data_IF_895299025058
#
_entry.id   IF_895299025058
#
_cell.length_a   1.000
_cell.length_b   1.000
_cell.length_c   1.000
_cell.angle_alpha   90.00
_cell.angle_beta   90.00
_cell.angle_gamma   90.00
#
_symmetry.space_group_name_H-M   'P 1'
#
loop_
_entity.id
_entity.type
_entity.pdbx_description
1 polymer ?
#
# COMPACT_ATOMS: atom_id res chain seq x y z
N UNK A 1 12.88 -51.38 29.33
CA UNK A 1 11.65 -51.18 29.75
C UNK A 1 10.64 -52.02 29.18
N UNK A 2 10.35 -53.19 29.51
CA UNK A 2 9.65 -53.55 30.51
C UNK A 2 7.46 -53.43 29.81
N UNK A 3 6.78 -54.44 30.16
CA UNK A 3 6.96 -55.15 31.11
C UNK A 3 6.96 -56.42 30.84
N UNK A 4 7.27 -57.60 32.21
CA UNK A 4 6.48 -59.23 32.19
C UNK A 4 5.65 -59.12 33.21
N UNK A 5 4.78 -59.90 33.16
CA UNK A 5 3.81 -60.84 34.18
C UNK A 5 2.07 -60.91 33.56
N UNK A 6 1.62 -62.16 34.19
CA UNK A 6 1.28 -63.30 34.91
C UNK A 6 0.27 -63.75 35.46
N UNK A 7 -0.52 -64.52 34.94
CA UNK A 7 -1.59 -64.94 35.42
C UNK A 7 -2.05 -66.03 34.85
N UNK A 8 -2.15 -67.67 34.97
CA UNK A 8 -1.58 -68.36 36.23
C UNK A 8 -2.91 -68.19 37.79
N UNK A 9 -4.08 -68.33 37.14
CA UNK A 9 -4.99 -69.19 38.90
C UNK A 9 -6.21 -69.61 37.75
N UNK A 10 -6.88 -70.43 38.11
CA UNK A 10 -7.41 -70.97 39.51
C UNK A 10 -7.76 -72.69 39.90
N UNK A 11 -6.98 -73.18 39.91
CA UNK A 11 -7.60 -74.03 40.91
C UNK A 11 -8.75 -74.06 41.30
N UNK A 12 -9.98 -73.96 41.51
CA UNK A 12 -11.08 -74.50 42.97
C UNK A 12 -12.28 -75.08 42.78
N UNK A 13 -12.75 -75.59 42.87
CA UNK A 13 -12.53 -76.05 44.14
C UNK A 13 -13.70 -76.60 45.60
N UNK A 14 -15.02 -77.44 44.73
CA UNK A 14 -16.12 -77.65 45.90
C UNK A 14 -16.59 -78.75 45.20
N UNK A 15 -17.12 -79.65 45.83
CA UNK A 15 -17.18 -79.74 47.75
C UNK A 15 -18.60 -80.42 47.97
N UNK A 16 -18.90 -81.59 47.81
CA UNK A 16 -19.95 -81.95 49.38
C UNK A 16 -21.34 -82.10 48.60
N UNK A 17 -21.82 -83.16 49.14
CA UNK A 17 -23.51 -83.33 49.54
C UNK A 17 -24.32 -83.38 48.41
N UNK A 18 -25.57 -84.56 48.56
CA UNK A 18 -25.72 -85.73 49.35
C UNK A 18 -26.54 -86.53 49.11
N UNK A 19 -27.04 -87.74 49.00
CA UNK A 19 -28.26 -88.42 50.13
C UNK A 19 -28.95 -89.01 49.27
N UNK A 20 -29.81 -90.63 49.65
CA UNK A 20 -30.42 -91.17 48.95
C UNK A 20 -30.02 -92.15 47.72
N UNK A 21 -30.31 -93.44 48.18
CA UNK A 21 -30.37 -94.68 48.70
C UNK A 21 -29.33 -95.91 48.65
N UNK A 22 -29.23 -96.72 49.09
CA UNK A 22 -30.13 -97.09 50.28
C UNK A 22 -31.34 -98.00 49.63
N UNK A 23 -31.44 -99.54 49.73
CA UNK A 23 -30.47 -101.14 50.53
C UNK A 23 -30.53 -102.29 49.18
N UNK A 24 -29.99 -103.03 49.12
CA UNK A 24 -28.72 -103.43 50.76
C UNK A 24 -28.86 -105.07 50.78
N UNK A 25 -27.25 -105.15 51.50
CA UNK A 25 -27.49 -106.62 52.12
C UNK A 25 -27.10 -106.42 53.04
N UNK A 26 -26.88 -107.84 53.85
CA UNK A 26 -27.81 -109.06 53.95
C UNK A 26 -28.44 -109.49 54.89
N UNK A 27 -29.37 -110.26 55.09
CA UNK A 27 -29.92 -110.93 55.90
C UNK A 27 -29.47 -112.29 56.22
N UNK A 28 -29.30 -112.67 57.81
CA UNK A 28 -29.29 -114.54 57.99
C UNK A 28 -30.24 -114.61 59.12
N UNK A 29 -30.37 -115.70 60.42
CA UNK A 29 -31.35 -115.59 61.28
C UNK A 29 -32.93 -115.99 60.89
N UNK A 30 -33.40 -116.47 62.04
CA UNK A 30 -33.91 -117.69 61.61
C UNK A 30 -35.24 -118.28 62.49
N UNK A 31 -35.66 -119.43 62.70
CA UNK A 31 -36.35 -120.05 63.56
C UNK A 31 -37.89 -120.15 62.89
N UNK A 32 -38.78 -121.06 63.59
CA UNK A 32 -38.50 -122.59 63.78
C UNK A 32 -39.91 -122.95 63.92
N UNK A 33 -39.75 -124.52 64.72
CA UNK A 33 -41.39 -125.45 64.45
C UNK A 33 -41.67 -125.88 63.51
N UNK A 34 -41.51 -126.78 63.30
CA UNK A 34 -42.27 -128.40 63.77
C UNK A 34 -41.88 -129.80 62.70
N UNK A 35 -40.94 -130.52 63.83
CA UNK A 35 -40.88 -131.14 64.98
C UNK A 35 -42.06 -132.38 64.41
N UNK A 36 -41.47 -133.78 63.76
CA UNK A 36 -41.82 -134.77 63.80
C UNK A 36 -40.52 -135.81 63.79
N UNK A 37 -40.32 -135.96 64.76
CA UNK A 37 -39.13 -137.28 65.50
C UNK A 37 -40.03 -138.47 66.55
N UNK A 38 -40.82 -139.11 66.06
CA UNK A 38 -41.34 -140.20 66.93
C UNK A 38 -42.29 -140.76 66.20
N UNK A 39 -42.29 -142.22 66.35
CA UNK A 39 -41.43 -143.22 67.12
C UNK A 39 -41.67 -144.81 66.29
N UNK A 40 -41.42 -145.64 67.21
CA UNK A 40 -41.75 -146.78 67.22
C UNK A 40 -42.90 -147.26 67.17
N UNK A 41 -43.61 -148.29 67.14
CA UNK A 41 -43.03 -149.57 67.83
C UNK A 41 -42.72 -150.85 66.91
N UNK A 42 -41.87 -151.75 66.83
CA UNK A 42 -41.30 -152.55 68.23
C UNK A 42 -42.49 -153.32 68.62
N UNK A 43 -41.66 -154.46 67.83
CA UNK A 43 -43.12 -155.97 68.10
C UNK A 43 -43.31 -156.37 69.56
N UNK A 44 -44.24 -156.86 69.54
CA UNK A 44 -43.78 -158.64 70.54
C UNK A 44 -45.53 -159.64 69.89
N UNK A 45 -45.30 -160.75 69.91
CA UNK A 45 -44.48 -161.53 70.89
C UNK A 45 -44.28 -162.88 70.22
N UNK A 46 -43.11 -162.85 70.54
CA UNK A 46 -42.78 -164.55 70.38
C UNK A 46 -43.03 -165.60 71.99
N UNK A 47 -44.08 -166.09 71.76
CA UNK A 47 -43.84 -167.50 72.68
C UNK A 47 -45.21 -168.36 73.07
N UNK A 48 -44.91 -169.81 72.87
CA UNK A 48 -45.64 -170.49 73.81
C UNK A 48 -45.40 -171.82 72.96
N UNK A 49 -44.08 -172.68 73.37
CA UNK A 49 -43.99 -174.23 73.62
C UNK A 49 -44.74 -174.41 74.61
N UNK A 50 -46.27 -175.30 74.17
CA UNK A 50 -46.30 -176.20 74.83
C UNK A 50 -47.00 -177.60 74.31
N UNK A 51 -46.98 -178.69 74.91
CA UNK A 51 -47.18 -180.19 74.65
C UNK A 51 -48.26 -180.66 75.47
N UNK A 52 -48.87 -182.28 74.94
CA UNK A 52 -50.07 -183.04 75.07
C UNK A 52 -51.08 -182.50 74.68
N UNK A 53 -52.02 -182.68 74.28
CA UNK A 53 -52.83 -184.06 74.71
C UNK A 53 -52.65 -185.19 73.66
N UNK A 54 -53.12 -186.51 73.71
CA UNK A 54 -53.35 -187.52 73.14
C UNK A 54 -55.05 -187.76 72.99
N UNK A 55 -54.92 -188.54 71.68
CA UNK A 55 -55.84 -189.62 71.08
C UNK A 55 -57.31 -188.46 71.33
N UNK A 56 -57.96 -188.58 70.13
CA UNK A 56 -58.97 -188.83 68.94
C UNK A 56 -59.29 -188.64 67.34
N UNK A 57 -58.90 -189.94 67.17
CA UNK A 57 -59.55 -189.91 65.52
C UNK A 57 -60.53 -188.88 65.19
N UNK A 58 -60.22 -187.49 64.11
CA UNK A 58 -60.88 -186.76 63.65
C UNK A 58 -61.33 -187.25 61.80
N UNK A 59 -62.61 -186.86 61.57
CA UNK A 59 -63.09 -187.71 60.61
C UNK A 59 -62.28 -186.70 59.06
N UNK A 60 -61.70 -187.39 57.73
CA UNK A 60 -61.28 -187.00 56.51
C UNK A 60 -62.49 -185.95 56.08
N UNK A 61 -63.70 -185.53 56.50
CA UNK A 61 -63.94 -184.53 55.99
C UNK A 61 -63.80 -183.31 56.64
N UNK A 62 -62.99 -183.16 57.71
CA UNK A 62 -62.65 -181.73 58.20
C UNK A 62 -61.05 -181.28 57.72
N UNK A 63 -60.19 -182.52 57.04
CA UNK A 63 -58.90 -182.13 56.39
C UNK A 63 -59.07 -181.67 55.02
N UNK A 64 -60.26 -181.92 54.52
CA UNK A 64 -60.95 -181.76 53.17
C UNK A 64 -61.86 -180.17 53.20
N UNK A 65 -62.26 -180.19 54.35
CA UNK A 65 -62.67 -178.64 54.91
C UNK A 65 -61.50 -177.41 54.56
N UNK A 66 -60.61 -177.68 55.03
CA UNK A 66 -59.26 -177.45 55.46
C UNK A 66 -58.45 -177.06 54.11
N UNK A 67 -58.73 -177.93 53.77
CA UNK A 67 -57.49 -177.64 51.62
C UNK A 67 -58.61 -176.86 51.31
N UNK A 68 -59.69 -177.17 51.11
CA UNK A 68 -61.37 -175.90 50.69
C UNK A 68 -61.10 -174.92 51.18
N UNK A 69 -60.91 -174.61 51.73
CA UNK A 69 -60.49 -173.00 52.52
C UNK A 69 -59.03 -172.37 52.16
N UNK A 70 -58.12 -173.14 52.00
CA UNK A 70 -56.01 -173.00 51.97
C UNK A 70 -56.46 -172.78 50.42
N UNK A 71 -56.82 -173.33 49.58
CA UNK A 71 -57.16 -173.28 48.07
C UNK A 71 -58.14 -171.79 47.88
N UNK A 72 -59.21 -171.42 48.44
CA UNK A 72 -59.40 -169.95 48.59
C UNK A 72 -59.14 -169.17 48.81
N UNK A 73 -58.29 -169.28 50.11
CA UNK A 73 -57.68 -168.15 50.28
C UNK A 73 -56.14 -168.17 49.40
N UNK A 74 -55.74 -169.08 48.83
CA UNK A 74 -54.62 -168.88 47.73
C UNK A 74 -54.97 -167.87 46.60
N UNK A 75 -56.42 -168.47 45.92
CA UNK A 75 -57.34 -168.20 45.28
C UNK A 75 -57.45 -166.25 45.12
N UNK A 76 -57.88 -165.85 46.47
CA UNK A 76 -57.94 -164.67 46.94
C UNK A 76 -56.28 -164.15 46.51
N UNK A 77 -55.62 -164.71 47.53
CA UNK A 77 -53.93 -163.80 47.43
C UNK A 77 -53.50 -163.99 45.86
N UNK A 78 -53.94 -164.77 44.78
CA UNK A 78 -53.66 -164.53 43.12
C UNK A 78 -54.56 -163.48 42.86
N UNK A 79 -55.69 -163.26 43.22
CA UNK A 79 -56.87 -162.15 42.83
C UNK A 79 -55.79 -160.81 43.33
N UNK A 80 -55.71 -160.95 44.65
CA UNK A 80 -54.60 -159.54 44.84
C UNK A 80 -53.55 -159.47 44.69
N UNK A 81 -52.62 -160.19 44.38
CA UNK A 81 -51.52 -160.09 43.76
C UNK A 81 -51.30 -159.59 42.39
N UNK A 82 -52.78 -160.17 41.70
CA UNK A 82 -52.85 -159.44 39.87
C UNK A 82 -53.17 -157.91 40.36
N UNK A 83 -54.12 -157.70 41.05
CA UNK A 83 -54.28 -156.42 41.48
C UNK A 83 -53.35 -155.41 41.60
N UNK A 84 -52.23 -155.94 42.53
CA UNK A 84 -51.58 -155.25 42.97
C UNK A 84 -50.67 -154.97 41.92
N UNK A 85 -50.05 -156.13 40.94
CA UNK A 85 -49.47 -156.46 39.79
C UNK A 85 -50.26 -154.76 38.63
N UNK A 86 -50.94 -155.15 38.57
CA UNK A 86 -52.03 -154.33 37.82
C UNK A 86 -51.63 -152.62 38.34
N UNK A 87 -52.12 -152.44 39.67
CA UNK A 87 -52.13 -151.02 40.45
C UNK A 87 -50.37 -150.28 40.24
N UNK A 88 -49.47 -151.55 40.36
CA UNK A 88 -47.74 -151.60 40.22
C UNK A 88 -47.51 -150.41 38.63
N UNK A 89 -48.73 -151.31 37.42
CA UNK A 89 -47.64 -151.31 36.04
C UNK A 89 -48.49 -149.85 36.14
N UNK A 90 -49.68 -149.65 36.56
CA UNK A 90 -50.30 -147.81 36.37
C UNK A 90 -49.82 -146.91 36.98
N UNK A 91 -49.20 -147.32 38.07
CA UNK A 91 -47.83 -146.59 38.94
C UNK A 91 -46.82 -146.57 37.50
N UNK A 92 -46.51 -147.17 37.53
CA UNK A 92 -45.52 -147.41 36.39
C UNK A 92 -45.92 -146.09 35.41
N UNK A 93 -46.73 -146.51 34.81
CA UNK A 93 -47.53 -146.02 33.44
C UNK A 93 -47.62 -143.97 33.88
N UNK A 94 -48.22 -143.89 34.96
CA UNK A 94 -47.96 -143.06 35.51
C UNK A 94 -46.55 -142.05 35.62
N UNK A 95 -45.63 -142.58 36.30
CA UNK A 95 -44.63 -142.38 36.78
C UNK A 95 -43.82 -142.12 35.08
N UNK A 96 -43.87 -143.00 34.14
CA UNK A 96 -43.35 -142.82 32.75
C UNK A 96 -43.72 -141.41 32.05
N UNK A 97 -45.12 -141.62 31.89
CA UNK A 97 -45.97 -139.84 31.60
C UNK A 97 -45.31 -138.80 32.28
N UNK A 98 -45.10 -138.86 33.91
CA UNK A 98 -44.50 -137.68 34.41
C UNK A 98 -42.87 -137.68 33.61
N UNK A 99 -42.45 -138.41 33.85
CA UNK A 99 -40.94 -138.14 33.21
C UNK A 99 -41.01 -137.76 31.47
N UNK A 100 -41.64 -138.50 30.81
CA UNK A 100 -41.45 -137.88 29.57
C UNK A 100 -42.36 -136.12 29.65
N UNK A 101 -43.45 -136.02 30.45
CA UNK A 101 -43.66 -134.49 31.04
C UNK A 101 -42.45 -133.27 30.95
N UNK A 102 -42.16 -134.24 32.24
CA UNK A 102 -40.59 -133.58 33.17
C UNK A 102 -39.44 -133.31 31.79
N UNK A 103 -39.61 -134.16 30.95
CA UNK A 103 -38.66 -133.98 29.51
C UNK A 103 -38.87 -133.29 28.87
N UNK A 104 -40.04 -133.17 28.42
CA UNK A 104 -40.83 -132.33 27.28
C UNK A 104 -40.50 -130.47 27.91
N UNK A 105 -40.76 -130.43 29.39
CA UNK A 105 -40.88 -129.33 29.52
C UNK A 105 -39.08 -128.62 29.75
N UNK A 106 -38.73 -129.60 30.77
CA UNK A 106 -36.81 -129.42 30.38
C UNK A 106 -36.64 -129.02 29.06
N UNK A 107 -36.98 -129.56 27.91
CA UNK A 107 -36.38 -128.94 26.30
C UNK A 107 -37.14 -127.75 26.40
N UNK A 108 -38.41 -127.49 26.26
CA UNK A 108 -38.45 -126.14 26.34
C UNK A 108 -38.36 -125.22 26.97
N UNK A 109 -38.07 -125.37 28.08
CA UNK A 109 -36.72 -124.70 29.30
C UNK A 109 -35.63 -123.70 28.39
N UNK A 110 -34.36 -125.02 28.13
CA UNK A 110 -33.48 -125.18 27.14
C UNK A 110 -33.62 -124.04 25.85
N UNK A 111 -35.02 -124.70 24.88
CA UNK A 111 -34.71 -123.62 24.13
C UNK A 111 -35.72 -122.30 24.17
N UNK A 112 -36.07 -121.81 25.33
CA UNK A 112 -36.55 -120.44 25.89
C UNK A 112 -35.21 -119.95 25.94
N UNK A 113 -34.31 -120.40 26.78
CA UNK A 113 -33.50 -120.16 27.32
C UNK A 113 -32.25 -119.35 26.39
N UNK A 114 -31.90 -120.46 25.14
CA UNK A 114 -31.18 -120.13 23.88
C UNK A 114 -31.97 -118.89 23.27
N UNK A 115 -33.33 -118.91 23.32
CA UNK A 115 -33.64 -117.71 22.54
C UNK A 115 -33.40 -116.32 23.64
N UNK A 116 -33.80 -116.35 24.74
CA UNK A 116 -33.28 -115.33 25.76
C UNK A 116 -31.95 -114.66 25.38
N UNK A 117 -31.29 -115.68 25.64
CA UNK A 117 -29.31 -115.53 25.22
C UNK A 117 -29.04 -114.94 24.02
N UNK A 118 -29.69 -115.24 22.56
CA UNK A 118 -29.96 -114.65 21.70
C UNK A 118 -30.29 -112.82 21.89
N UNK A 119 -31.49 -112.46 21.89
CA UNK A 119 -32.07 -111.50 22.36
C UNK A 119 -31.51 -110.68 23.34
N UNK A 120 -31.16 -111.39 24.48
CA UNK A 120 -29.74 -110.50 24.81
C UNK A 120 -28.67 -110.33 24.17
N UNK A 121 -28.24 -110.87 23.30
CA UNK A 121 -26.99 -110.14 22.33
C UNK A 121 -27.37 -109.15 21.67
N UNK A 122 -28.69 -109.33 20.54
CA UNK A 122 -29.26 -107.95 20.29
C UNK A 122 -29.09 -107.01 20.70
N UNK A 123 -30.08 -107.01 22.12
CA UNK A 123 -30.07 -105.71 22.75
C UNK A 123 -28.54 -105.49 23.26
N UNK A 124 -27.63 -106.05 23.47
CA UNK A 124 -26.51 -105.84 24.14
C UNK A 124 -25.87 -104.88 22.49
N UNK A 125 -26.37 -105.70 21.61
CA UNK A 125 -25.57 -104.98 20.03
C UNK A 125 -26.74 -103.52 19.97
N UNK A 126 -27.55 -103.43 19.68
CA UNK A 126 -28.78 -102.21 20.00
C UNK A 126 -28.09 -100.68 21.14
N UNK A 127 -27.87 -101.72 21.93
CA UNK A 127 -27.11 -100.70 22.85
C UNK A 127 -26.12 -100.00 22.67
N UNK A 128 -24.59 -100.74 21.82
CA UNK A 128 -23.26 -100.51 21.65
C UNK A 128 -23.54 -99.54 19.89
N UNK A 129 -24.72 -99.80 19.24
CA UNK A 129 -24.98 -98.93 18.16
C UNK A 129 -25.74 -97.43 18.80
N UNK A 130 -26.48 -97.52 19.75
CA UNK A 130 -26.84 -96.11 20.33
C UNK A 130 -25.71 -95.69 21.09
N UNK A 131 -25.11 -95.88 21.85
CA UNK A 131 -23.94 -95.43 23.04
C UNK A 131 -23.08 -95.10 21.63
N UNK A 132 -22.80 -95.42 20.62
CA UNK A 132 -21.66 -94.85 19.37
C UNK A 132 -22.57 -93.90 18.88
N UNK A 133 -23.80 -93.92 17.86
CA UNK A 133 -24.82 -92.68 17.59
C UNK A 133 -24.64 -91.47 18.62
N UNK A 134 -24.92 -91.60 19.64
CA UNK A 134 -24.84 -90.59 20.67
C UNK A 134 -23.65 -90.11 20.79
N UNK A 135 -22.44 -90.52 20.84
CA UNK A 135 -21.62 -90.29 20.51
C UNK A 135 -21.34 -89.34 19.34
N UNK A 136 -21.25 -89.71 18.44
CA UNK A 136 -21.32 -89.45 17.03
C UNK A 136 -22.43 -87.73 16.98
N UNK A 137 -23.46 -88.00 17.43
CA UNK A 137 -24.76 -86.71 17.20
C UNK A 137 -23.77 -85.69 18.05
N UNK A 138 -23.69 -86.01 20.02
CA UNK A 138 -22.66 -85.12 20.38
C UNK A 138 -21.61 -84.33 19.93
N UNK A 139 -20.67 -84.82 19.08
CA UNK A 139 -19.58 -84.54 18.15
C UNK A 139 -20.05 -83.26 17.32
N UNK A 140 -21.11 -83.63 16.69
CA UNK A 140 -21.73 -83.40 15.64
C UNK A 140 -22.58 -82.00 15.67
N UNK A 141 -22.79 -82.25 16.87
CA UNK A 141 -23.42 -80.90 17.55
C UNK A 141 -22.57 -79.88 18.03
N UNK A 142 -21.08 -80.59 18.74
CA UNK A 142 -20.56 -79.23 19.09
C UNK A 142 -20.03 -78.84 17.71
N UNK A 143 -19.49 -79.42 16.74
CA UNK A 143 -19.26 -78.76 15.95
C UNK A 143 -19.79 -77.33 14.64
N UNK A 144 -21.70 -77.68 15.17
CA UNK A 144 -22.73 -77.16 14.34
C UNK A 144 -22.44 -75.83 15.28
N UNK A 145 -22.31 -76.21 16.80
CA UNK A 145 -22.31 -74.58 17.71
C UNK A 145 -20.67 -74.12 17.28
N UNK A 146 -19.60 -74.72 17.53
CA UNK A 146 -18.26 -73.78 16.78
C UNK A 146 -18.36 -73.13 15.39
N UNK A 147 -18.91 -74.22 14.63
CA UNK A 147 -19.22 -73.41 13.36
C UNK A 147 -20.29 -72.60 13.29
N UNK A 148 -21.68 -72.46 14.05
CA UNK A 148 -22.46 -71.22 14.58
C UNK A 148 -22.06 -69.80 14.79
N UNK A 149 -21.00 -70.29 15.82
CA UNK A 149 -20.11 -69.02 16.60
C UNK A 149 -19.00 -68.25 15.78
N UNK A 150 -18.49 -69.17 14.30
CA UNK A 150 -17.54 -68.47 13.93
C UNK A 150 -18.16 -67.95 12.42
N UNK A 151 -19.94 -68.28 12.54
CA UNK A 151 -20.83 -67.40 11.26
C UNK A 151 -21.41 -66.54 11.87
N UNK A 152 -21.60 -66.08 13.30
CA UNK A 152 -22.00 -64.93 13.97
C UNK A 152 -20.41 -64.01 14.12
N UNK A 153 -19.42 -64.40 14.45
CA UNK A 153 -18.43 -63.56 14.81
C UNK A 153 -17.73 -62.88 12.81
N UNK A 154 -17.78 -63.71 12.31
CA UNK A 154 -17.87 -63.11 10.50
C UNK A 154 -19.46 -62.47 10.39
N UNK A 155 -19.98 -62.37 10.56
CA UNK A 155 -21.25 -61.57 10.24
C UNK A 155 -21.58 -60.14 11.00
N UNK A 156 -20.84 -60.29 12.61
CA UNK A 156 -20.26 -59.18 13.05
C UNK A 156 -19.29 -58.29 12.45
N UNK A 157 -18.47 -58.67 12.28
CA UNK A 157 -16.97 -58.32 11.55
C UNK A 157 -17.30 -57.26 10.08
N UNK A 158 -18.27 -58.35 9.37
CA UNK A 158 -18.86 -57.57 8.32
C UNK A 158 -20.11 -56.56 8.45
N UNK A 159 -20.74 -56.39 9.32
CA UNK A 159 -21.20 -55.38 10.16
C UNK A 159 -20.31 -54.28 10.56
N UNK A 160 -19.64 -54.27 11.34
CA UNK A 160 -18.16 -53.40 11.49
C UNK A 160 -17.11 -52.64 10.34
N UNK A 161 -17.35 -53.59 8.97
CA UNK A 161 -16.59 -53.07 8.02
C UNK A 161 -17.40 -52.23 6.90
N UNK A 162 -19.13 -52.85 7.02
CA UNK A 162 -19.75 -51.72 6.34
C UNK A 162 -20.10 -50.55 7.41
N UNK A 163 -20.32 -50.39 8.65
CA UNK A 163 -20.20 -48.82 9.01
C UNK A 163 -18.88 -48.40 8.75
N UNK A 164 -17.85 -48.83 8.92
CA UNK A 164 -16.76 -48.33 9.09
C UNK A 164 -16.65 -47.68 6.88
N UNK A 165 -17.32 -48.13 5.75
CA UNK A 165 -17.60 -47.56 4.60
C UNK A 165 -18.30 -46.91 4.61
N UNK A 166 -19.50 -46.82 5.37
CA UNK A 166 -20.01 -45.92 5.26
C UNK A 166 -19.70 -44.66 5.98
N UNK A 167 -19.31 -44.51 7.03
CA UNK A 167 -18.43 -43.64 7.96
C UNK A 167 -17.06 -42.54 7.17
N UNK A 168 -16.48 -43.95 6.92
CA UNK A 168 -15.79 -43.11 5.37
C UNK A 168 -15.98 -42.35 4.23
N UNK A 169 -17.21 -42.92 3.63
CA UNK A 169 -17.83 -42.25 2.22
C UNK A 169 -18.62 -40.96 3.10
N UNK A 170 -19.11 -40.72 3.96
CA UNK A 170 -19.59 -39.77 4.55
C UNK A 170 -18.33 -38.85 4.85
N UNK A 171 -17.68 -39.21 5.04
CA UNK A 171 -15.95 -38.42 5.30
C UNK A 171 -15.52 -37.76 4.03
N UNK A 172 -15.52 -38.77 3.23
CA UNK A 172 -15.12 -38.37 1.78
C UNK A 172 -15.96 -37.71 1.20
N UNK A 173 -16.94 -37.95 1.18
CA UNK A 173 -17.94 -36.31 0.87
C UNK A 173 -17.73 -35.06 1.43
N UNK A 174 -17.55 -34.74 2.72
CA UNK A 174 -17.41 -34.13 3.36
C UNK A 174 -16.18 -33.00 3.30
N UNK A 175 -15.17 -33.82 2.66
CA UNK A 175 -13.86 -33.43 2.03
C UNK A 175 -14.37 -32.69 0.48
N UNK A 176 -14.68 -33.59 -0.35
CA UNK A 176 -15.49 -33.12 -1.76
C UNK A 176 -15.65 -31.84 -1.86
N UNK A 177 -16.54 -31.68 -1.01
CA UNK A 177 -17.78 -30.32 -0.55
C UNK A 177 -17.11 -29.24 -0.27
N UNK A 178 -15.73 -29.63 0.74
CA UNK A 178 -14.46 -28.25 0.72
C UNK A 178 -13.69 -28.22 -0.16
N UNK A 179 -13.42 -29.13 -0.45
CA UNK A 179 -12.88 -29.12 -2.03
C UNK A 179 -13.84 -27.98 -3.09
N UNK A 180 -14.77 -28.53 -3.39
CA UNK A 180 -15.87 -27.63 -4.20
C UNK A 180 -16.05 -25.71 -3.51
N UNK A 181 -15.91 -26.05 -2.16
CA UNK A 181 -16.19 -24.79 -1.53
C UNK A 181 -14.57 -23.53 -2.09
N UNK A 182 -13.78 -24.61 -2.07
CA UNK A 182 -12.17 -23.80 -2.26
C UNK A 182 -11.64 -23.42 -3.87
N UNK A 183 -12.28 -24.24 -4.18
CA UNK A 183 -12.76 -24.13 -5.77
C UNK A 183 -13.33 -22.63 -6.17
N UNK A 184 -14.50 -22.90 -5.65
CA UNK A 184 -15.16 -21.31 -5.63
C UNK A 184 -14.45 -20.11 -5.22
N UNK A 185 -14.18 -20.04 -4.40
CA UNK A 185 -13.09 -19.35 -3.52
C UNK A 185 -11.84 -18.96 -4.55
N UNK A 186 -10.93 -19.78 -5.19
CA UNK A 186 -9.88 -19.86 -5.80
C UNK A 186 -10.74 -18.69 -7.08
N UNK A 187 -11.73 -19.42 -7.40
CA UNK A 187 -12.05 -18.54 -9.05
C UNK A 187 -12.70 -17.25 -8.30
N UNK A 188 -13.48 -16.64 -7.54
CA UNK A 188 -13.53 -15.95 -6.95
C UNK A 188 -11.97 -14.66 -7.00
N UNK A 189 -11.03 -15.62 -6.43
CA UNK A 189 -10.02 -14.58 -6.19
C UNK A 189 -9.11 -14.54 -7.48
N UNK A 190 -9.43 -15.28 -8.56
CA UNK A 190 -8.98 -15.15 -10.22
C UNK A 190 -9.49 -14.11 -10.64
N UNK A 191 -10.93 -14.18 -10.55
CA UNK A 191 -11.38 -12.66 -10.80
C UNK A 191 -11.36 -12.00 -10.47
N UNK A 192 -11.05 -11.56 -9.46
CA UNK A 192 -10.75 -10.54 -8.37
C UNK A 192 -9.57 -10.02 -8.58
N UNK A 193 -8.39 -10.58 -8.80
CA UNK A 193 -7.27 -10.76 -9.58
C UNK A 193 -6.73 -9.82 -10.57
N UNK A 194 -7.93 -10.48 -12.06
CA UNK A 194 -7.93 -10.02 -13.17
C UNK A 194 -8.61 -8.40 -13.20
N UNK A 195 -10.02 -8.29 -12.28
CA UNK A 195 -9.91 -6.92 -12.19
C UNK A 195 -8.73 -5.59 -11.73
N UNK A 196 -8.29 -5.99 -10.71
CA UNK A 196 -6.54 -5.19 -9.94
C UNK A 196 -6.07 -4.95 -10.96
N UNK A 197 -5.34 -5.92 -12.11
CA UNK A 197 -4.57 -6.06 -13.05
C UNK A 197 -5.16 -4.92 -14.32
N UNK A 198 -6.34 -4.99 -14.60
CA UNK A 198 -7.06 -4.23 -15.26
C UNK A 198 -6.79 -2.78 -15.21
N UNK A 199 -7.07 -2.77 -14.04
CA UNK A 199 -7.18 -1.06 -12.62
C UNK A 199 -5.63 -0.31 -13.11
N UNK A 200 -4.68 -1.96 -12.85
CA UNK A 200 -3.41 -1.66 -12.64
C UNK A 200 -3.32 -0.64 -13.85
N UNK A 201 -3.54 -1.24 -15.08
CA UNK A 201 -3.37 -1.03 -16.79
C UNK A 201 -3.41 0.48 -16.92
N UNK A 202 -5.09 0.58 -16.41
CA UNK A 202 -5.83 2.02 -16.65
C UNK A 202 -5.09 3.15 -16.27
N UNK A 203 -4.32 2.85 -15.10
CA UNK A 203 -3.55 4.13 -14.08
C UNK A 203 -2.34 4.52 -14.73
N UNK A 204 -1.67 3.12 -14.76
CA UNK A 204 -0.34 3.22 -15.84
C UNK A 204 -0.31 3.65 -17.25
N UNK A 205 -1.88 3.77 -17.62
CA UNK A 205 -1.76 4.56 -19.12
C UNK A 205 -1.75 6.01 -19.01
N UNK A 206 -2.98 6.48 -17.82
CA UNK A 206 -3.06 7.54 -17.26
C UNK A 206 -1.63 8.13 -16.88
N UNK A 207 -1.01 7.77 -15.91
CA UNK A 207 0.27 8.39 -15.62
C UNK A 207 0.98 8.42 -16.90
N UNK A 208 1.11 7.23 -17.83
CA UNK A 208 1.85 7.81 -18.78
C UNK A 208 1.40 8.79 -19.59
N UNK A 209 0.04 9.42 -19.61
CA UNK A 209 -0.49 10.38 -20.37
C UNK A 209 -0.32 11.75 -19.52
N UNK A 210 -0.28 12.10 -18.29
CA UNK A 210 0.52 13.08 -17.49
C UNK A 210 1.74 13.12 -17.70
N UNK A 211 2.49 11.99 -17.76
CA UNK A 211 4.13 12.59 -17.95
C UNK A 211 4.42 13.22 -19.46
N UNK A 212 3.71 12.85 -20.31
CA UNK A 212 3.64 13.18 -21.66
C UNK A 212 3.13 14.77 -21.30
N UNK A 213 1.70 15.55 -21.08
CA UNK A 213 1.68 17.07 -20.83
C UNK A 213 2.52 17.36 -19.63
N UNK A 214 3.05 16.79 -19.25
CA UNK A 214 3.87 17.52 -18.07
C UNK A 214 5.46 17.78 -19.23
N UNK A 215 5.58 17.15 -19.69
CA UNK A 215 6.93 17.51 -20.95
C UNK A 215 6.39 18.25 -22.23
N UNK A 216 5.19 18.41 -22.21
CA UNK A 216 4.61 19.33 -23.37
C UNK A 216 4.54 20.54 -22.50
N UNK A 217 3.86 20.65 -21.70
CA UNK A 217 3.91 21.91 -20.64
C UNK A 217 5.40 22.83 -20.15
N UNK A 218 6.53 21.63 -19.61
CA UNK A 218 8.00 22.10 -19.61
C UNK A 218 8.33 22.67 -21.05
N UNK A 219 8.11 22.14 -22.30
CA UNK A 219 8.67 22.34 -23.24
C UNK A 219 8.10 23.35 -23.69
N UNK A 220 6.90 24.09 -23.85
CA UNK A 220 6.29 25.30 -23.58
C UNK A 220 6.94 26.83 -22.88
N UNK A 221 7.20 25.97 -21.16
CA UNK A 221 8.03 26.82 -19.95
C UNK A 221 9.54 27.04 -20.69
N UNK A 222 10.05 26.19 -21.30
CA UNK A 222 11.27 26.26 -22.37
C UNK A 222 11.36 27.57 -23.20
N UNK A 223 10.27 27.33 -24.25
CA UNK A 223 9.66 28.41 -25.67
C UNK A 223 9.75 30.05 -25.29
N UNK A 224 9.17 29.56 -23.64
CA UNK A 224 8.47 31.03 -23.07
C UNK A 224 10.18 31.76 -22.51
N UNK A 225 11.14 30.66 -21.69
CA UNK A 225 11.89 31.04 -21.09
C UNK A 225 12.91 32.05 -22.09
N UNK A 226 12.88 31.14 -23.46
CA UNK A 226 14.18 31.11 -24.43
C UNK A 226 13.01 32.87 -25.29
N UNK A 227 11.99 32.68 -25.47
CA UNK A 227 11.24 34.36 -26.13
C UNK A 227 11.69 35.27 -24.94
N UNK A 228 11.66 35.25 -23.73
CA UNK A 228 11.74 36.20 -22.91
C UNK A 228 13.41 36.67 -22.48
N UNK A 229 14.40 35.57 -22.74
CA UNK A 229 15.89 35.99 -22.69
C UNK A 229 16.22 36.62 -24.02
N UNK A 230 15.54 36.35 -25.25
CA UNK A 230 15.55 37.29 -26.50
C UNK A 230 15.32 38.76 -26.01
N UNK A 231 14.03 38.56 -25.35
CA UNK A 231 13.62 40.26 -25.24
C UNK A 231 14.53 41.25 -23.98
N UNK A 232 14.64 40.79 -22.63
CA UNK A 232 15.65 40.79 -22.30
C UNK A 232 17.29 41.44 -23.04
N UNK A 233 17.91 40.72 -23.83
CA UNK A 233 18.68 41.01 -24.71
C UNK A 233 18.57 42.06 -25.41
N UNK A 234 17.64 42.26 -26.10
CA UNK A 234 16.72 43.32 -26.92
C UNK A 234 16.66 44.76 -25.79
N UNK A 235 16.14 44.83 -24.92
CA UNK A 235 15.60 45.25 -23.94
C UNK A 235 17.36 46.31 -23.07
N UNK A 236 18.30 45.60 -22.86
CA UNK A 236 19.77 45.92 -22.58
C UNK A 236 20.47 46.60 -23.49
N UNK A 237 20.31 46.16 -24.68
CA UNK A 237 20.82 46.59 -26.61
C UNK A 237 20.18 48.07 -26.14
N UNK A 238 18.87 48.34 -26.42
CA UNK A 238 18.05 49.29 -26.45
C UNK A 238 18.57 50.40 -25.10
N UNK A 239 18.74 49.79 -24.02
CA UNK A 239 19.13 51.04 -23.17
C UNK A 239 20.61 51.67 -23.20
N UNK A 240 21.50 50.45 -23.57
CA UNK A 240 22.59 50.70 -23.72
C UNK A 240 22.85 52.28 -25.40
N UNK A 241 21.77 51.88 -26.01
CA UNK A 241 22.02 52.92 -27.48
C UNK A 241 20.99 54.09 -26.54
N UNK A 242 20.17 53.90 -25.78
CA UNK A 242 19.37 55.20 -25.12
C UNK A 242 20.66 56.04 -24.03
N UNK A 243 21.43 55.16 -23.74
CA UNK A 243 22.85 56.43 -22.71
C UNK A 243 23.60 56.74 -23.58
N UNK A 244 24.25 56.14 -25.12
CA UNK A 244 24.53 56.55 -26.18
C UNK A 244 24.09 58.01 -26.61
N UNK A 245 22.43 57.81 -26.85
CA UNK A 245 22.27 58.88 -27.36
C UNK A 245 22.07 60.30 -26.82
N UNK A 246 21.70 59.68 -25.14
CA UNK A 246 21.84 60.60 -24.00
C UNK A 246 23.27 61.45 -24.00
N UNK A 247 24.22 60.81 -24.16
CA UNK A 247 25.25 61.22 -24.25
C UNK A 247 25.62 62.52 -25.32
N UNK A 248 25.41 62.28 -26.64
CA UNK A 248 25.69 62.58 -28.10
C UNK A 248 24.77 63.91 -27.41
N UNK A 249 23.53 63.72 -26.96
CA UNK A 249 22.79 65.02 -27.10
C UNK A 249 23.34 66.10 -26.20
N UNK A 250 23.81 65.39 -24.95
CA UNK A 250 24.93 65.99 -23.96
C UNK A 250 25.83 67.39 -24.90
N UNK A 251 26.56 66.48 -26.01
CA UNK A 251 27.62 66.87 -26.32
C UNK A 251 27.45 67.81 -27.37
N UNK A 252 25.74 67.32 -28.48
CA UNK A 252 25.85 68.52 -29.29
C UNK A 252 25.36 69.64 -28.23
N UNK A 253 24.70 69.11 -27.41
CA UNK A 253 24.02 70.67 -26.47
C UNK A 253 24.95 71.72 -26.26
N UNK A 254 26.02 71.13 -25.55
CA UNK A 254 27.52 71.82 -25.67
C UNK A 254 28.20 72.47 -26.81
N UNK A 255 28.11 71.89 -27.69
CA UNK A 255 28.66 72.16 -29.37
C UNK A 255 27.43 73.33 -29.48
N UNK A 256 26.47 73.19 -29.69
CA UNK A 256 25.39 74.34 -29.31
C UNK A 256 25.70 75.62 -29.06
N UNK A 257 25.85 75.76 -27.40
CA UNK A 257 26.06 76.67 -26.42
C UNK A 257 27.34 77.46 -27.23
N UNK A 258 28.24 76.61 -27.64
CA UNK A 258 29.87 76.82 -28.03
C UNK A 258 29.55 78.35 -29.19
N UNK A 259 28.62 77.11 -30.21
CA UNK A 259 28.30 78.11 -31.59
C UNK A 259 28.04 79.12 -31.38
N UNK A 260 26.82 79.13 -30.41
CA UNK A 260 26.12 80.59 -29.85
C UNK A 260 27.22 81.36 -29.48
N UNK A 261 28.01 81.48 -28.39
CA UNK A 261 28.81 82.11 -28.16
C UNK A 261 29.66 82.61 -28.87
N UNK A 262 30.20 82.16 -29.95
CA UNK A 262 31.05 82.23 -31.17
C UNK A 262 30.38 83.10 -32.42
N UNK A 263 28.67 82.91 -32.44
CA UNK A 263 28.18 83.29 -33.46
C UNK A 263 28.02 85.01 -32.13
N UNK A 264 27.43 84.69 -30.99
CA UNK A 264 27.60 86.45 -30.29
C UNK A 264 28.74 87.17 -30.54
N UNK A 265 30.00 86.79 -30.59
CA UNK A 265 31.42 87.20 -30.83
C UNK A 265 31.74 87.55 -31.98
N UNK A 266 31.13 86.52 -33.40
CA UNK A 266 31.27 87.56 -34.41
C UNK A 266 30.46 88.46 -34.98
N UNK A 267 29.28 88.93 -34.11
CA UNK A 267 28.50 89.50 -34.51
C UNK A 267 29.12 90.99 -33.22
N UNK A 268 29.26 90.71 -32.52
CA UNK A 268 29.61 91.91 -31.61
C UNK A 268 31.10 92.18 -32.43
N UNK A 269 32.31 91.41 -32.64
CA UNK A 269 33.06 91.97 -33.62
C UNK A 269 32.25 92.73 -35.18
N UNK A 270 31.32 92.18 -36.00
CA UNK A 270 30.78 92.96 -36.56
C UNK A 270 29.89 94.10 -36.52
N UNK A 271 29.43 94.37 -34.78
CA UNK A 271 29.32 96.01 -34.61
C UNK A 271 30.06 96.66 -34.18
N UNK A 272 31.26 96.26 -33.59
CA UNK A 272 32.66 97.03 -33.68
C UNK A 272 32.88 97.61 -34.97
N UNK A 273 32.96 97.01 -36.16
CA UNK A 273 33.66 97.32 -37.44
C UNK A 273 32.62 97.91 -38.33
N UNK A 274 31.04 97.86 -37.97
CA UNK A 274 30.26 98.94 -37.95
C UNK A 274 30.45 100.49 -37.77
N UNK A 275 31.11 100.28 -36.14
CA UNK A 275 30.96 101.59 -35.12
C UNK A 275 32.28 102.05 -36.24
N UNK A 276 33.78 101.38 -36.49
CA UNK A 276 34.59 101.76 -37.27
C UNK A 276 34.49 101.99 -38.23
N UNK A 277 33.56 101.39 -39.35
CA UNK A 277 32.76 101.95 -40.63
C UNK A 277 32.35 103.83 -40.44
N UNK A 278 31.76 103.65 -39.60
CA UNK A 278 30.72 104.99 -39.10
C UNK A 278 32.27 105.99 -38.97
N UNK A 279 32.74 105.61 -38.05
CA UNK A 279 34.11 107.19 -38.01
C UNK A 279 35.00 107.03 -38.83
N UNK A 280 34.91 106.32 -40.01
CA UNK A 280 36.18 106.11 -40.99
C UNK A 280 35.03 107.23 -42.14
N UNK A 281 33.49 106.83 -42.15
CA UNK A 281 32.97 107.59 -42.86
C UNK A 281 32.64 108.70 -42.40
N UNK A 282 32.54 109.49 -40.95
CA UNK A 282 32.73 110.38 -40.47
C UNK A 282 34.09 110.99 -40.70
N UNK A 283 35.61 110.48 -40.65
CA UNK A 283 36.48 110.81 -41.04
C UNK A 283 36.45 111.52 -42.65
N UNK A 284 36.13 110.53 -43.60
CA UNK A 284 35.82 110.73 -45.00
C UNK A 284 35.26 112.22 -45.03
N UNK A 285 34.40 112.23 -44.52
CA UNK A 285 33.29 113.25 -44.37
C UNK A 285 33.99 114.69 -44.14
N UNK A 286 34.61 114.77 -42.62
CA UNK A 286 35.43 115.51 -42.35
C UNK A 286 36.70 116.39 -43.64
N UNK A 287 37.32 114.98 -43.93
CA UNK A 287 38.39 115.40 -44.53
C UNK A 287 38.18 115.69 -46.45
N UNK A 288 36.76 115.72 -46.89
CA UNK A 288 36.63 115.84 -47.87
C UNK A 288 36.05 117.45 -47.48
N UNK A 289 35.61 118.08 -46.02
CA UNK A 289 34.89 119.24 -46.47
C UNK A 289 36.39 120.05 -46.32
N UNK A 290 37.16 119.42 -45.23
CA UNK A 290 38.41 120.61 -45.26
C UNK A 290 39.10 120.25 -46.35
N UNK A 291 38.87 119.36 -47.47
CA UNK A 291 39.68 119.40 -48.87
C UNK A 291 38.99 120.41 -49.72
N UNK A 292 37.35 120.31 -49.16
CA UNK A 292 36.82 121.62 -50.16
C UNK A 292 36.93 123.04 -49.19
N UNK A 293 37.54 123.26 -48.20
CA UNK A 293 37.56 124.72 -47.79
C UNK A 293 39.03 124.96 -48.02
N UNK A 294 39.93 123.91 -48.76
CA UNK A 294 41.44 124.64 -48.87
C UNK A 294 41.42 124.72 -50.64
N UNK A 295 40.53 124.17 -50.88
CA UNK A 295 40.26 124.27 -52.72
C UNK A 295 39.96 125.72 -52.81
N UNK A 296 39.05 126.18 -51.88
CA UNK A 296 38.00 127.74 -51.81
C UNK A 296 39.66 128.89 -51.78
N UNK A 297 40.40 128.29 -50.37
CA UNK A 297 41.56 129.00 -50.03
C UNK A 297 42.34 129.46 -51.06
N UNK A 298 42.84 127.89 -51.71
CA UNK A 298 44.21 128.20 -52.88
C UNK A 298 43.45 129.13 -54.20
N UNK A 299 42.22 128.97 -54.46
CA UNK A 299 41.47 129.56 -55.47
C UNK A 299 41.59 131.22 -55.16
N UNK A 300 41.63 131.69 -53.77
CA UNK A 300 41.17 132.95 -53.15
C UNK A 300 42.93 133.56 -54.02
N UNK A 301 44.26 132.22 -53.27
CA UNK A 301 45.81 132.64 -53.55
C UNK A 301 45.96 133.08 -54.58
N UNK A 302 45.09 132.02 -55.31
CA UNK A 302 45.43 132.00 -57.32
C UNK A 302 44.72 133.91 -57.55
N UNK A 303 43.40 133.95 -57.33
CA UNK A 303 43.09 135.49 -57.37
C UNK A 303 43.89 136.55 -57.00
N UNK A 304 44.44 136.30 -55.97
CA UNK A 304 45.16 137.01 -55.40
C UNK A 304 46.94 137.50 -56.32
N UNK A 305 46.84 136.25 -56.50
CA UNK A 305 48.09 136.54 -57.84
C UNK A 305 47.78 136.68 -59.01
N UNK A 306 46.90 136.53 -59.08
CA UNK A 306 46.84 137.70 -60.84
C UNK A 306 46.10 138.39 -60.38
N UNK A 307 45.83 139.37 -59.51
CA UNK A 307 45.89 140.51 -59.47
C UNK A 307 47.18 141.63 -59.22
N UNK A 308 48.31 140.64 -58.67
CA UNK A 308 49.45 140.90 -58.07
C UNK A 308 50.03 141.49 -59.43
N UNK A 309 49.76 140.46 -60.51
CA UNK A 309 50.38 140.30 -62.29
C UNK A 309 50.09 141.22 -62.65
N UNK A 310 48.61 141.56 -62.69
CA UNK A 310 47.71 142.62 -63.25
C UNK A 310 48.27 143.88 -63.24
N UNK A 311 48.89 144.38 -61.54
CA UNK A 311 49.41 145.44 -60.60
C UNK A 311 51.12 145.57 -61.65
N UNK A 312 51.43 144.91 -61.54
CA UNK A 312 52.94 144.42 -61.85
C UNK A 312 52.93 145.04 -63.31
N UNK A 313 52.04 144.80 -64.30
CA UNK A 313 51.97 144.59 -65.60
C UNK A 313 51.35 146.57 -65.96
N UNK A 314 50.81 147.01 -64.79
CA UNK A 314 49.88 148.25 -64.89
C UNK A 314 50.75 148.89 -64.67
N UNK A 315 52.08 149.20 -64.18
CA UNK A 315 53.19 149.33 -63.24
C UNK A 315 54.27 149.48 -64.34
N UNK A 316 54.66 148.69 -65.41
CA UNK A 316 55.88 148.38 -66.36
C UNK A 316 55.00 149.32 -67.53
N UNK A 317 53.37 148.93 -67.70
CA UNK A 317 53.42 150.10 -68.49
C UNK A 317 53.68 150.95 -68.33
N UNK A 318 53.02 151.77 -67.36
CA UNK A 318 53.22 153.29 -66.59
C UNK A 318 55.07 153.43 -67.09
N UNK A 319 55.83 153.20 -67.01
CA UNK A 319 56.93 153.17 -67.12
C UNK A 319 57.77 153.47 -68.32
N UNK A 320 57.41 152.70 -69.35
CA UNK A 320 57.52 152.73 -71.01
C UNK A 320 56.99 154.01 -71.84
N UNK A 321 55.70 154.71 -70.64
CA UNK A 321 55.83 155.96 -71.61
C UNK A 321 56.29 156.86 -71.27
N UNK A 322 57.06 157.31 -70.16
CA UNK A 322 57.90 158.23 -69.73
C UNK A 322 59.22 158.21 -70.51
N UNK A 323 59.61 157.11 -70.50
CA UNK A 323 61.33 156.83 -71.65
C UNK A 323 61.03 157.22 -72.48
N UNK A 324 60.12 157.06 -73.45
CA UNK A 324 59.44 157.49 -74.73
C UNK A 324 59.35 159.00 -74.84
N UNK A 325 59.05 159.87 -73.73
CA UNK A 325 58.72 161.34 -73.61
C UNK A 325 59.94 161.84 -73.66
N UNK A 326 60.95 161.30 -72.83
CA UNK A 326 62.38 162.19 -72.28
C UNK A 326 63.58 161.83 -73.70
N UNK A 327 62.89 160.35 -74.39
CA UNK A 327 63.67 161.00 -75.67
C UNK A 327 63.57 161.82 -76.96
N UNK A 328 62.16 162.29 -76.64
CA UNK A 328 61.89 163.51 -77.97
C UNK A 328 62.35 164.70 -77.77
N UNK A 329 62.43 164.96 -76.28
CA UNK A 329 62.75 166.72 -75.69
C UNK A 329 65.04 166.14 -76.04
N UNK A 330 65.40 165.25 -76.01
CA UNK A 330 66.64 165.57 -76.77
C UNK A 330 67.01 165.63 -77.71
N UNK A 331 65.97 165.33 -78.77
CA UNK A 331 66.11 165.72 -80.76
C UNK A 331 65.96 167.24 -80.59
N UNK A 332 65.23 167.79 -79.91
CA UNK A 332 65.20 168.99 -80.30
C UNK A 332 65.87 170.18 -80.07
N UNK A 333 66.74 169.58 -79.15
CA UNK A 333 67.84 170.50 -78.51
C UNK A 333 69.12 170.84 -79.37
N UNK A 334 69.62 170.38 -80.41
CA UNK A 334 70.90 169.91 -80.94
C UNK A 334 70.75 171.13 -82.67
N UNK A 335 69.79 171.78 -82.90
CA UNK A 335 69.99 172.79 -83.75
C UNK A 335 69.03 174.36 -83.40
N UNK A 336 70.12 175.43 -82.69
CA UNK A 336 70.20 176.54 -82.72
C UNK A 336 71.40 177.49 -82.51
N UNK A 337 71.26 178.47 -82.58
CA UNK A 337 72.50 179.16 -82.61
C UNK A 337 73.04 180.34 -81.37
N UNK A 338 74.29 181.53 -82.07
CA UNK A 338 74.77 182.35 -81.06
C UNK A 338 74.53 183.60 -80.13
N UNK A 339 74.91 184.08 -79.51
CA UNK A 339 75.22 185.46 -79.27
C UNK A 339 73.87 185.77 -77.76
N UNK A 340 74.88 186.18 -76.52
CA UNK A 340 75.31 186.86 -74.92
C UNK A 340 73.79 187.27 -75.00
N UNK A 341 73.86 186.57 -73.41
CA UNK A 341 73.44 187.44 -72.08
C UNK A 341 72.75 188.78 -72.22
N UNK A 342 72.21 189.57 -70.37
CA UNK A 342 71.88 189.08 -69.69
C UNK A 342 71.11 189.18 -68.25
N UNK A 343 71.36 188.67 -67.10
CA UNK A 343 70.33 189.17 -66.02
C UNK A 343 68.98 188.51 -66.00
N UNK A 344 68.68 188.09 -64.28
CA UNK A 344 69.04 188.59 -63.01
C UNK A 344 68.35 188.20 -61.73
N UNK A 345 68.17 188.33 -60.40
CA UNK A 345 68.37 187.25 -59.33
C UNK A 345 66.37 187.94 -59.18
N UNK A 346 66.05 186.59 -58.41
CA UNK A 346 65.30 186.66 -57.27
C UNK A 346 65.28 185.13 -56.81
N UNK A 347 65.35 184.15 -55.47
CA UNK A 347 65.39 184.80 -54.33
C UNK A 347 64.53 184.44 -52.92
N UNK A 348 64.82 184.30 -52.06
CA UNK A 348 63.91 183.90 -51.23
C UNK A 348 63.18 182.59 -50.43
N UNK A 349 62.69 182.31 -49.78
CA UNK A 349 63.18 180.60 -49.16
C UNK A 349 61.86 180.29 -47.65
N UNK A 350 62.41 178.72 -47.56
CA UNK A 350 62.49 179.22 -45.82
C UNK A 350 62.76 177.52 -45.75
N UNK A 351 63.22 177.27 -44.51
CA UNK A 351 63.57 176.05 -43.66
C UNK A 351 62.44 175.32 -42.24
N UNK A 352 62.82 174.39 -42.29
CA UNK A 352 62.32 173.41 -40.74
C UNK A 352 61.07 173.05 -40.79
N UNK A 353 60.71 171.81 -39.88
CA UNK A 353 60.07 171.96 -38.82
C UNK A 353 60.79 170.09 -38.27
N UNK A 354 60.20 170.13 -36.88
CA UNK A 354 61.24 168.82 -36.18
C UNK A 354 59.99 168.81 -35.25
N UNK A 355 59.84 167.56 -34.14
CA UNK A 355 59.44 166.91 -33.41
C UNK A 355 58.17 166.29 -33.77
N UNK A 356 57.17 165.62 -32.83
CA UNK A 356 57.74 164.67 -31.96
C UNK A 356 55.96 163.99 -31.48
N UNK A 357 56.33 162.98 -30.45
CA UNK A 357 55.01 162.72 -29.62
C UNK A 357 54.08 162.03 -30.46
N UNK A 358 52.90 161.15 -29.25
CA UNK A 358 53.37 160.12 -28.47
C UNK A 358 51.17 159.55 -28.21
N UNK A 359 51.75 158.01 -27.48
CA UNK A 359 51.10 157.37 -26.98
C UNK A 359 49.36 157.54 -27.07
N UNK A 360 48.76 156.10 -26.37
CA UNK A 360 47.41 155.91 -25.68
C UNK A 360 46.97 154.66 -27.49
N UNK A 361 45.88 154.16 -26.88
CA UNK A 361 45.67 152.73 -25.71
C UNK A 361 44.76 151.70 -26.10
N UNK A 362 45.26 150.56 -25.45
CA UNK A 362 44.98 150.47 -24.38
C UNK A 362 43.74 150.29 -23.45
N UNK A 363 42.56 149.89 -24.50
CA UNK A 363 41.48 149.36 -23.61
C UNK A 363 40.80 148.53 -24.81
N UNK A 364 40.41 146.78 -24.67
CA UNK A 364 40.63 146.14 -23.39
C UNK A 364 40.90 144.93 -23.59
N UNK A 365 40.87 143.91 -22.87
CA UNK A 365 41.04 143.47 -21.14
C UNK A 365 39.22 143.78 -20.78
N UNK A 366 38.96 142.55 -21.04
CA UNK A 366 37.85 142.13 -20.03
C UNK A 366 36.83 140.38 -20.99
N UNK A 367 36.34 139.88 -19.82
CA UNK A 367 35.01 138.85 -19.78
C UNK A 367 34.17 138.75 -20.83
N UNK A 368 33.95 138.04 -21.69
CA UNK A 368 33.49 136.18 -21.02
C UNK A 368 34.06 135.01 -21.81
N UNK A 369 34.35 133.91 -20.77
CA UNK A 369 33.84 134.09 -19.17
C UNK A 369 32.25 133.12 -19.43
N UNK A 370 32.52 132.17 -19.91
CA UNK A 370 31.03 131.49 -19.51
C UNK A 370 32.16 129.78 -19.54
N UNK A 371 32.40 129.33 -18.51
CA UNK A 371 32.54 128.34 -17.64
C UNK A 371 31.00 127.87 -17.41
N UNK A 372 30.69 126.61 -17.88
CA UNK A 372 29.61 126.17 -17.16
C UNK A 372 29.70 124.50 -16.85
N UNK A 373 30.47 123.84 -15.67
CA UNK A 373 30.46 123.23 -14.84
C UNK A 373 30.99 121.37 -15.37
N UNK A 374 31.34 120.54 -14.89
CA UNK A 374 31.59 120.22 -13.87
C UNK A 374 30.30 119.09 -13.73
N UNK A 375 30.44 117.21 -13.68
CA UNK A 375 31.39 117.10 -12.15
C UNK A 375 32.55 116.66 -12.40
N UNK A 376 33.27 116.42 -10.98
CA UNK A 376 34.51 115.32 -10.93
C UNK A 376 34.29 113.62 -10.79
N UNK A 377 35.17 113.19 -10.44
CA UNK A 377 35.79 111.91 -9.97
C UNK A 377 35.02 111.66 -8.70
N UNK A 378 35.34 110.61 -8.11
CA UNK A 378 35.77 109.98 -7.31
C UNK A 378 35.81 108.40 -7.17
N UNK A 379 37.15 107.61 -6.78
CA UNK A 379 37.35 106.41 -6.37
C UNK A 379 37.50 105.92 -5.11
N UNK A 380 37.04 104.32 -4.97
CA UNK A 380 37.58 103.18 -3.62
C UNK A 380 36.76 104.04 -2.60
N UNK A 381 36.46 103.51 -1.37
CA UNK A 381 37.35 102.48 -0.71
C UNK A 381 36.01 101.41 0.43
N UNK A 382 36.92 100.41 0.68
CA UNK A 382 37.24 99.67 1.73
C UNK A 382 35.57 99.10 3.02
N UNK A 383 36.18 97.96 3.25
CA UNK A 383 35.05 97.36 4.66
C UNK A 383 33.80 96.65 4.47
N UNK A 384 33.25 96.13 5.71
CA UNK A 384 34.12 94.94 6.32
C UNK A 384 32.93 93.86 6.69
N UNK A 385 33.43 92.91 7.73
CA UNK A 385 32.84 91.38 8.39
C UNK A 385 31.68 91.88 8.85
N UNK A 386 30.33 90.65 9.49
CA UNK A 386 31.00 89.86 10.28
C UNK A 386 29.58 88.99 10.22
N UNK A 387 30.26 87.27 10.26
CA UNK A 387 28.89 86.54 11.22
C UNK A 387 27.81 86.32 10.27
N UNK A 388 27.41 84.82 10.92
CA UNK A 388 27.42 83.96 12.36
C UNK A 388 26.86 82.78 11.46
N UNK A 389 27.74 81.38 12.23
CA UNK A 389 27.59 80.10 12.30
C UNK A 389 26.14 79.48 11.58
N UNK A 390 25.95 78.45 11.12
CA UNK A 390 26.90 76.88 11.31
C UNK A 390 26.30 75.66 10.65
N UNK A 391 26.76 74.38 10.48
CA UNK A 391 27.69 73.42 11.14
C UNK A 391 28.11 72.27 10.11
N UNK A 392 29.08 71.54 10.34
CA UNK A 392 28.96 70.21 9.86
C UNK A 392 28.59 69.08 10.31
N UNK A 393 28.47 67.97 10.65
CA UNK A 393 29.57 66.93 9.94
C UNK A 393 29.55 65.70 9.10
N UNK A 394 30.12 65.12 8.14
CA UNK A 394 31.03 63.95 7.62
C UNK A 394 30.96 62.65 8.34
N UNK A 395 31.00 61.90 7.33
CA UNK A 395 32.17 61.20 6.58
C UNK A 395 32.95 60.34 8.30
N UNK A 396 33.41 59.02 8.25
CA UNK A 396 33.51 58.11 6.75
C UNK A 396 32.80 56.72 7.34
N UNK A 397 33.07 55.28 6.69
CA UNK A 397 34.41 54.87 5.85
C UNK A 397 34.44 52.98 5.66
N UNK A 398 35.19 52.64 6.03
CA UNK A 398 36.23 51.12 5.78
C UNK A 398 35.89 49.56 6.13
N UNK A 399 35.73 48.58 5.20
CA UNK A 399 36.03 47.14 5.67
C UNK A 399 36.28 46.76 6.32
N UNK A 400 35.40 45.33 6.30
CA UNK A 400 36.07 43.93 6.19
C UNK A 400 37.21 43.48 7.32
N UNK A 401 37.01 41.71 7.61
CA UNK A 401 36.86 40.46 7.24
C UNK A 401 35.99 39.40 8.19
N UNK A 402 35.20 38.88 8.15
CA UNK A 402 35.51 36.99 8.35
C UNK A 402 35.30 36.44 10.00
N UNK A 403 33.68 35.96 9.60
CA UNK A 403 34.05 34.63 9.96
C UNK A 403 32.95 33.60 10.57
N UNK A 404 32.34 32.55 9.83
CA UNK A 404 31.51 31.22 10.22
C UNK A 404 30.73 31.00 11.86
N UNK A 405 29.57 30.57 10.97
CA UNK A 405 28.53 29.73 12.15
C UNK A 405 27.23 30.24 12.86
N UNK A 406 26.34 30.17 13.54
CA UNK A 406 25.69 28.73 12.95
C UNK A 406 24.12 29.21 12.85
N UNK A 407 23.62 27.45 12.47
CA UNK A 407 22.33 27.44 11.83
C UNK A 407 21.17 27.71 12.34
N UNK A 408 19.90 28.59 12.08
CA UNK A 408 18.52 27.89 12.10
C UNK A 408 18.20 29.05 10.79
N UNK A 409 17.04 28.01 9.82
CA UNK A 409 16.12 27.43 9.31
C UNK A 409 14.95 27.39 9.93
N UNK A 410 13.48 27.69 9.54
CA UNK A 410 13.27 28.12 8.10
C UNK A 410 12.14 28.55 8.28
N UNK A 411 11.81 29.14 6.94
CA UNK A 411 10.90 29.88 6.88
C UNK A 411 9.28 30.65 6.71
N UNK A 412 8.80 31.90 6.36
CA UNK A 412 7.55 32.42 6.77
C UNK A 412 6.29 31.89 6.01
N UNK A 413 4.94 32.11 6.56
CA UNK A 413 4.06 32.05 5.76
C UNK A 413 3.88 32.40 4.33
N UNK A 414 3.27 31.90 3.67
CA UNK A 414 2.14 32.78 2.54
C UNK A 414 1.01 32.29 2.45
N UNK A 415 -0.22 33.32 1.37
CA UNK A 415 -1.64 33.23 1.75
C UNK A 415 -2.23 33.57 0.67
N UNK A 416 -2.37 32.56 -0.45
CA UNK A 416 -3.59 32.30 -1.18
C UNK A 416 -4.87 31.89 -1.67
N UNK A 417 -6.07 32.10 -2.60
CA UNK A 417 -7.10 31.66 -2.08
C UNK A 417 -7.13 30.07 -2.58
N UNK A 418 -8.94 29.26 -2.03
CA UNK A 418 -9.22 28.51 -2.46
C UNK A 418 -10.22 28.52 -2.07
N UNK A 419 -11.34 28.80 -3.05
CA UNK A 419 -13.03 28.42 -2.89
C UNK A 419 -13.68 27.64 -3.89
N UNK A 420 -14.47 26.42 -3.88
CA UNK A 420 -15.09 25.63 -4.71
C UNK A 420 -14.34 24.59 -4.50
N UNK A 421 -14.29 23.66 -3.55
CA UNK A 421 -13.60 21.95 -3.29
C UNK A 421 -14.43 21.85 -2.11
N UNK A 422 -15.14 22.16 -1.17
CA UNK A 422 -15.56 21.64 -0.46
C UNK A 422 -16.94 20.81 -0.39
N UNK A 423 -17.63 20.40 -1.41
CA UNK A 423 -18.55 20.21 -1.34
C UNK A 423 -18.35 18.47 -1.09
N UNK A 424 -17.50 17.92 -2.28
CA UNK A 424 -17.38 16.30 -2.53
C UNK A 424 -16.66 15.48 -1.02
N UNK A 425 -15.92 16.58 -0.72
CA UNK A 425 -15.06 16.18 0.93
C UNK A 425 -16.07 15.95 1.88
N UNK A 426 -16.98 16.44 2.00
CA UNK A 426 -18.66 16.17 3.10
C UNK A 426 -18.83 14.66 2.38
N UNK A 427 -19.08 14.96 0.97
CA UNK A 427 -20.32 13.84 0.07
C UNK A 427 -18.66 12.02 0.10
N UNK A 428 -17.64 12.56 0.44
CA UNK A 428 -17.08 11.36 0.74
C UNK A 428 -16.68 10.69 2.06
N UNK A 429 -17.08 11.90 3.27
CA UNK A 429 -16.89 11.60 4.53
C UNK A 429 -18.31 10.57 4.84
N UNK A 430 -19.06 11.75 4.31
CA UNK A 430 -20.78 10.35 4.73
C UNK A 430 -20.69 9.13 4.12
N UNK A 431 -20.50 8.92 2.80
CA UNK A 431 -20.07 8.02 2.22
C UNK A 431 -19.35 6.40 3.04
N UNK A 432 -18.09 7.65 3.57
CA UNK A 432 -17.26 6.45 4.49
C UNK A 432 -17.59 6.02 5.96
N UNK A 433 -18.19 7.08 6.53
CA UNK A 433 -18.98 7.08 8.06
C UNK A 433 -20.43 5.80 7.47
N UNK A 434 -20.79 5.81 6.62
CA UNK A 434 -21.89 4.78 6.41
C UNK A 434 -21.59 3.41 6.01
N UNK A 435 -20.32 3.24 5.39
CA UNK A 435 -19.92 2.37 4.91
C UNK A 435 -18.85 1.39 6.34
N UNK A 436 -18.73 2.05 7.10
CA UNK A 436 -18.11 2.05 8.40
C UNK A 436 -19.03 1.31 9.42
N UNK A 437 -20.64 1.85 9.21
CA UNK A 437 -21.66 1.53 10.41
C UNK A 437 -22.34 0.25 9.22
N UNK A 438 -22.31 0.41 8.28
CA UNK A 438 -22.60 -0.97 7.42
C UNK A 438 -21.70 -2.05 7.82
N UNK A 439 -20.51 -1.95 7.55
CA UNK A 439 -19.85 -3.16 8.25
C UNK A 439 -20.19 -3.30 9.70
N UNK A 440 -20.04 -2.59 10.45
CA UNK A 440 -20.60 -2.81 12.30
C UNK A 440 -21.77 -3.69 12.28
N UNK A 441 -22.61 -3.36 11.05
CA UNK A 441 -23.93 -4.00 11.45
C UNK A 441 -23.72 -5.27 10.74
N UNK A 442 -22.95 -5.92 9.77
CA UNK A 442 -22.38 -6.89 9.53
C UNK A 442 -21.56 -8.24 10.29
N UNK A 443 -20.52 -7.14 10.93
CA UNK A 443 -20.06 -7.96 11.79
C UNK A 443 -20.81 -8.05 12.92
N UNK A 444 -21.37 -7.70 13.36
CA UNK A 444 -23.07 -7.56 14.42
C UNK A 444 -23.66 -9.58 14.05
N UNK A 445 -24.06 -8.53 12.41
CA UNK A 445 -24.67 -10.04 12.44
C UNK A 445 -24.36 -11.78 12.54
N UNK A 446 -22.64 -11.71 12.17
CA UNK A 446 -21.89 -12.48 11.51
C UNK A 446 -21.63 -13.08 13.29
N UNK A 447 -21.32 -12.37 14.34
CA UNK A 447 -21.22 -12.27 16.06
C UNK A 447 -22.49 -13.13 16.31
N UNK A 448 -23.99 -12.88 15.86
CA UNK A 448 -25.17 -13.25 16.05
C UNK A 448 -25.20 -14.95 15.17
N UNK A 449 -24.73 -15.00 14.45
CA UNK A 449 -24.50 -16.44 13.19
C UNK A 449 -23.02 -17.27 14.41
N UNK A 450 -22.54 -16.59 14.44
CA UNK A 450 -21.21 -17.64 15.40
C UNK A 450 -21.85 -17.95 16.75
N UNK A 451 -22.49 -17.67 17.27
CA UNK A 451 -23.43 -17.82 18.73
C UNK A 451 -23.79 -19.48 18.18
N UNK A 452 -23.11 -20.13 19.51
CA UNK A 452 -23.39 -21.95 19.54
C UNK A 452 -25.18 -21.88 19.51
N UNK A 453 -25.86 -22.81 18.91
CA UNK A 453 -27.28 -23.09 19.39
C UNK A 453 -26.87 -24.54 20.02
N UNK A 454 -27.54 -23.72 21.25
CA UNK A 454 -27.52 -25.08 22.47
C UNK A 454 -28.21 -25.66 22.08
N UNK A 455 -28.22 -27.29 22.17
CA UNK A 455 -28.67 -28.70 21.94
C UNK A 455 -29.84 -28.51 22.46
N UNK A 456 -30.83 -28.46 21.48
CA UNK A 456 -32.76 -28.82 21.65
C UNK A 456 -32.42 -30.20 22.41
N UNK A 457 -33.58 -30.29 23.66
CA UNK A 457 -33.69 -31.75 23.95
C UNK A 457 -34.77 -32.18 23.16
N UNK A 458 -34.37 -33.77 22.63
CA UNK A 458 -34.91 -34.66 21.96
C UNK A 458 -36.01 -35.17 22.98
N UNK A 459 -37.19 -34.96 22.47
CA UNK A 459 -38.32 -35.08 23.22
C UNK A 459 -38.05 -37.37 23.42
N UNK A 460 -38.38 -37.47 24.51
CA UNK A 460 -38.68 -39.36 24.63
C UNK A 460 -40.13 -39.91 23.96
N UNK A 461 -40.43 -39.65 23.10
CA UNK A 461 -41.92 -40.19 22.84
C UNK A 461 -41.28 -41.69 23.36
N UNK A 462 -42.81 -42.19 24.18
CA UNK A 462 -43.13 -43.66 24.75
C UNK A 462 -44.14 -43.73 24.61
N UNK A 463 -44.37 -45.42 24.24
CA UNK A 463 -45.50 -46.32 24.70
C UNK A 463 -46.19 -46.56 23.15
N UNK A 464 -45.97 -47.68 22.69
CA UNK A 464 -47.08 -48.73 21.82
C UNK A 464 -47.87 -48.76 20.56
N UNK A 465 -48.27 -48.89 19.79
CA UNK A 465 -49.34 -49.77 19.76
C UNK A 465 -48.87 -51.21 18.85
N UNK A 466 -50.21 -52.10 19.07
CA UNK A 466 -49.78 -53.49 18.69
C UNK A 466 -50.81 -53.98 17.61
N UNK A 467 -50.43 -54.27 16.37
CA UNK A 467 -50.93 -55.60 15.42
C UNK A 467 -49.78 -56.47 15.16
#
# INVERSE_FOLDING_TARGET
MEQILRVRSSLRGAGLRSLHGGRGSPEQVPVSANAWQRSGPRSPMSSSLLRSSSSQALSPDHENSIIKKQRQELQLLIAELKERDRELNDMVAVHQRHIQAWEGDRHKILTLAERCSLLTSELNNKNAIIKSLTKRLKFVESQQNDSQATLENTQQKFKELTQKVTDSSVHCQALEEKNQDLHCSVLELSVKTGQLQAREQELLTMLRLKDNALIETTDHINEFTCKLKKLESALRAVKSEDFCLNREQKELRLTLKELMLQTNKLKDVLSEKMEENSKQHEEILHLKHENGCLKSELALAVEKAERKDELYLFAKSKQARIEKELSSLRQIISKQSDLQFPYGNSENPQASRQKHEKMASRRSEENTGVSFYHLDSPRLTTAQESNTSQRSVEFTGEDSPLHISDLAVTKPTNRCCSAAVDTDTSSMLMKLHRAVAESGQMIARLNLSLLPQSPHFIPKSSHMDIV
#
